data_IF_627014347483
#
_entry.id   IF_627014347483
#
_cell.length_a   1.000
_cell.length_b   1.000
_cell.length_c   1.000
_cell.angle_alpha   90.00
_cell.angle_beta   90.00
_cell.angle_gamma   90.00
#
_symmetry.space_group_name_H-M   'P 1'
#
loop_
_entity.id
_entity.type
_entity.pdbx_description
1 polymer ?
#
# COMPACT_ATOMS: atom_id res chain seq x y z
N UNK A 1 6.04 28.80 5.75
CA UNK A 1 4.89 27.62 5.77
C UNK A 1 4.69 27.21 7.21
N UNK A 2 4.23 27.21 8.38
CA UNK A 2 4.20 25.97 9.52
C UNK A 2 3.76 24.77 8.99
N UNK A 3 5.07 24.11 9.14
CA UNK A 3 5.27 22.34 9.32
C UNK A 3 4.36 22.09 10.46
N UNK A 4 2.87 21.71 10.18
CA UNK A 4 2.31 21.34 11.21
C UNK A 4 2.44 19.68 11.60
N UNK A 5 2.90 19.36 12.51
CA UNK A 5 3.46 18.36 13.01
C UNK A 5 2.46 16.64 12.84
N UNK A 6 2.87 16.31 12.48
CA UNK A 6 1.81 15.02 11.75
C UNK A 6 1.55 14.04 13.36
N UNK A 7 0.20 14.03 13.34
CA UNK A 7 -0.59 13.64 14.77
C UNK A 7 0.02 12.04 14.34
N UNK A 8 0.00 11.40 15.54
CA UNK A 8 -0.03 9.99 15.80
C UNK A 8 -1.16 9.25 15.75
N UNK A 9 -1.82 8.13 15.25
CA UNK A 9 -3.18 7.12 15.96
C UNK A 9 -2.70 5.45 16.13
N UNK A 10 -3.08 5.39 17.17
CA UNK A 10 -3.17 3.89 17.35
C UNK A 10 -4.12 3.26 16.42
N UNK A 11 -4.42 1.96 16.45
CA UNK A 11 -5.23 0.63 16.00
C UNK A 11 -6.91 0.87 16.14
N UNK A 12 -6.56 0.88 17.18
CA UNK A 12 -8.41 1.61 17.75
C UNK A 12 -8.77 3.51 17.68
N UNK A 13 -7.78 3.75 17.80
CA UNK A 13 -7.94 5.60 17.08
C UNK A 13 -8.46 5.14 15.61
N UNK A 14 -8.10 4.41 14.77
CA UNK A 14 -8.32 4.35 13.06
C UNK A 14 -10.00 3.47 13.55
N UNK A 15 -9.99 2.86 13.76
CA UNK A 15 -11.36 1.98 13.88
C UNK A 15 -12.12 3.00 14.23
N UNK A 16 -12.34 3.83 15.00
CA UNK A 16 -13.15 4.81 15.49
C UNK A 16 -13.20 5.61 14.10
N UNK A 17 -12.25 6.62 13.91
CA UNK A 17 -12.69 6.89 12.19
C UNK A 17 -12.88 5.73 11.54
N UNK A 18 -12.02 5.10 11.15
CA UNK A 18 -13.16 4.20 9.81
C UNK A 18 -14.95 4.03 9.95
N UNK A 19 -15.50 3.98 11.54
CA UNK A 19 -16.98 3.91 11.47
C UNK A 19 -17.40 5.17 11.55
N UNK A 20 -16.85 6.17 11.88
CA UNK A 20 -17.48 7.54 11.99
C UNK A 20 -17.18 8.39 11.04
N UNK A 21 -16.23 8.62 10.32
CA UNK A 21 -15.82 9.30 9.22
C UNK A 21 -15.80 8.92 7.43
N UNK A 22 -17.05 9.30 7.04
CA UNK A 22 -17.05 8.38 5.61
C UNK A 22 -16.25 9.27 4.56
N UNK A 23 -15.22 10.77 4.86
CA UNK A 23 -14.28 11.06 4.48
C UNK A 23 -12.70 10.93 4.69
N UNK A 24 -13.13 9.88 5.28
CA UNK A 24 -11.66 8.79 6.15
C UNK A 24 -10.99 8.78 4.79
N UNK A 25 -9.76 8.79 4.38
CA UNK A 25 -8.69 8.52 3.42
C UNK A 25 -7.55 7.70 4.35
N UNK A 26 -7.25 6.70 4.05
CA UNK A 26 -5.64 5.81 4.44
C UNK A 26 -4.97 5.33 3.40
N UNK A 27 -4.00 5.91 3.88
CA UNK A 27 -2.84 5.68 2.38
C UNK A 27 -2.09 4.72 2.72
N UNK A 28 -1.82 3.23 2.19
CA UNK A 28 -0.96 2.58 2.23
C UNK A 28 0.22 2.60 1.54
N UNK A 29 1.68 2.79 2.93
CA UNK A 29 2.71 2.68 2.21
C UNK A 29 3.58 1.46 1.78
N UNK A 30 2.83 0.62 2.24
CA UNK A 30 3.46 -0.67 2.23
C UNK A 30 3.93 -1.17 0.00
N UNK A 31 4.62 -2.20 0.10
CA UNK A 31 5.11 -2.27 -1.29
C UNK A 31 3.58 -3.18 -1.59
N UNK A 32 3.57 -3.12 -3.03
CA UNK A 32 2.22 -3.61 -4.29
C UNK A 32 2.26 -4.68 -3.44
N UNK A 33 3.03 -5.62 -3.48
CA UNK A 33 2.63 -6.97 -3.15
C UNK A 33 2.36 -7.26 -1.96
N UNK A 34 2.93 -6.59 -1.05
CA UNK A 34 2.14 -6.53 0.28
C UNK A 34 0.66 -6.43 0.75
N UNK A 35 0.33 -5.31 0.20
CA UNK A 35 -0.99 -4.49 -0.39
C UNK A 35 -2.14 -5.26 -0.91
N UNK A 36 -1.71 -5.99 -2.08
CA UNK A 36 -2.32 -6.88 -2.36
C UNK A 36 -2.60 -8.31 -1.37
N UNK A 37 -1.83 -8.87 -0.93
CA UNK A 37 -1.54 -9.57 -0.36
C UNK A 37 -3.23 -9.64 0.66
N UNK A 38 -2.72 -8.20 1.46
CA UNK A 38 -4.07 -7.97 2.33
C UNK A 38 -3.89 -6.53 3.04
N UNK A 39 -4.84 -6.14 3.03
CA UNK A 39 -5.21 -4.45 3.14
C UNK A 39 -5.95 -4.07 3.91
N UNK A 40 -5.95 -2.73 4.90
CA UNK A 40 -7.60 -2.54 5.48
C UNK A 40 -8.28 -1.89 4.39
N UNK A 41 -9.56 -2.38 4.51
CA UNK A 41 -10.51 -2.23 3.88
C UNK A 41 -10.53 -0.58 3.08
N UNK A 42 -11.08 -0.46 1.83
CA UNK A 42 -10.96 0.63 1.61
C UNK A 42 -9.90 2.04 2.07
N UNK A 43 -8.56 1.29 1.93
CA UNK A 43 -7.28 1.52 2.11
C UNK A 43 -6.68 2.07 0.62
N UNK A 44 -5.88 3.08 -0.06
CA UNK A 44 -5.42 3.28 -1.16
C UNK A 44 -3.74 2.96 -1.00
N UNK A 45 -3.39 2.02 -1.78
CA UNK A 45 -1.84 1.72 -2.10
C UNK A 45 -1.45 3.28 -2.50
N UNK A 46 -0.13 3.81 -2.17
CA UNK A 46 0.60 4.86 -2.36
C UNK A 46 1.41 4.14 -3.64
N UNK A 47 1.56 4.42 -5.04
CA UNK A 47 2.65 4.48 -5.66
C UNK A 47 3.87 4.84 -5.48
N UNK A 48 4.98 3.81 -5.09
CA UNK A 48 6.17 4.61 -4.87
C UNK A 48 7.25 3.40 -5.07
N UNK A 49 7.59 2.95 -6.61
CA UNK A 49 8.67 1.65 -6.96
C UNK A 49 9.81 2.60 -6.56
N UNK A 50 10.98 2.05 -6.66
CA UNK A 50 12.08 1.98 -6.23
C UNK A 50 12.92 2.95 -7.34
N UNK A 51 12.48 3.32 -8.92
CA UNK A 51 12.76 4.31 -9.30
C UNK A 51 11.99 5.84 -8.98
N UNK A 52 11.04 5.78 -9.20
CA UNK A 52 10.12 6.89 -8.26
C UNK A 52 10.85 7.83 -6.88
N UNK A 53 10.91 6.67 -5.90
CA UNK A 53 11.60 6.94 -4.91
C UNK A 53 13.14 7.16 -4.92
N UNK A 54 13.48 6.69 -6.16
CA UNK A 54 15.23 7.13 -6.22
C UNK A 54 15.25 8.87 -6.67
N UNK A 55 14.33 9.29 -7.50
CA UNK A 55 14.38 10.10 -8.26
C UNK A 55 13.43 11.25 -6.96
N UNK A 56 13.23 11.06 -6.27
CA UNK A 56 12.11 12.04 -4.69
C UNK A 56 13.50 12.43 -4.29
N UNK A 57 13.67 13.64 -4.52
CA UNK A 57 14.27 14.77 -3.90
C UNK A 57 14.06 14.92 -2.21
N UNK A 58 13.26 14.42 -1.27
CA UNK A 58 12.86 13.94 -0.04
C UNK A 58 10.96 13.92 -0.43
N UNK A 59 10.76 14.30 -1.46
CA UNK A 59 9.11 14.59 -1.47
C UNK A 59 8.90 13.81 -3.24
N UNK A 60 7.68 13.78 -3.32
CA UNK A 60 6.94 12.81 -4.18
C UNK A 60 6.04 14.12 -5.02
N UNK A 61 5.06 13.81 -6.43
CA UNK A 61 4.12 14.51 -6.45
C UNK A 61 2.61 13.81 -6.20
N UNK A 62 1.71 14.36 -5.92
CA UNK A 62 0.26 13.55 -6.06
C UNK A 62 -0.32 12.91 -7.08
N UNK A 63 0.26 13.07 -8.68
CA UNK A 63 0.32 12.98 -9.56
C UNK A 63 1.29 11.25 -9.47
N UNK A 64 2.38 11.20 -8.18
CA UNK A 64 3.48 9.99 -8.69
C UNK A 64 2.57 8.71 -7.99
N UNK A 65 2.43 9.47 -6.79
CA UNK A 65 1.96 8.39 -5.93
C UNK A 65 0.32 7.53 -6.20
N UNK A 66 -0.19 8.88 -6.38
CA UNK A 66 -2.17 8.66 -6.47
C UNK A 66 -2.87 8.32 -7.91
N UNK A 67 -2.66 7.42 -8.64
CA UNK A 67 -3.45 7.59 -9.92
C UNK A 67 -4.57 8.08 -10.53
N UNK A 68 -5.49 8.10 -9.26
CA UNK A 68 -6.71 8.22 -9.42
C UNK A 68 -7.01 9.99 -8.96
N UNK A 69 -7.49 10.48 -10.55
CA UNK A 69 -7.69 11.93 -10.86
C UNK A 69 -8.42 12.64 -9.43
N UNK A 70 -9.67 12.16 -9.33
CA UNK A 70 -10.65 12.48 -8.47
C UNK A 70 -10.33 12.36 -7.21
N UNK A 71 -9.63 11.28 -6.29
CA UNK A 71 -8.71 11.53 -5.10
C UNK A 71 -8.00 12.74 -5.22
N UNK A 72 -6.92 13.05 -6.30
CA UNK A 72 -6.01 13.55 -6.37
C UNK A 72 -7.05 15.40 -6.22
N UNK A 73 -7.98 15.46 -7.07
CA UNK A 73 -8.78 16.85 -7.08
C UNK A 73 -9.20 16.66 -5.73
N UNK A 74 -9.92 15.98 -4.73
CA UNK A 74 -10.03 16.25 -3.43
C UNK A 74 -9.07 16.18 -2.28
N UNK A 75 -7.91 15.67 -2.38
CA UNK A 75 -7.36 16.63 -1.66
C UNK A 75 -6.30 18.13 -1.46
N UNK A 76 -6.47 18.21 -3.05
CA UNK A 76 -6.40 19.62 -2.92
C UNK A 76 -7.56 20.78 -3.13
N UNK A 77 -8.33 20.02 -2.68
CA UNK A 77 -10.42 20.99 -2.52
C UNK A 77 -10.27 20.54 -0.88
N UNK A 78 -9.41 19.86 -0.20
CA UNK A 78 -9.86 19.95 1.20
C UNK A 78 -11.25 19.16 1.58
N UNK A 79 -11.49 18.04 0.45
CA UNK A 79 -12.25 16.97 0.75
C UNK A 79 -12.62 15.98 1.83
N UNK A 80 -11.11 15.85 1.96
CA UNK A 80 -11.22 14.36 2.90
C UNK A 80 -10.30 15.25 3.96
N UNK A 81 -11.14 15.23 5.28
CA UNK A 81 -11.15 16.56 6.45
C UNK A 81 -9.41 15.93 7.34
N UNK A 82 -9.45 14.28 7.00
CA UNK A 82 -8.81 13.31 7.65
C UNK A 82 -7.83 12.31 6.80
N UNK A 83 -6.96 12.02 6.79
CA UNK A 83 -5.67 11.59 6.22
C UNK A 83 -5.30 10.86 6.80
N UNK A 84 -5.12 9.55 6.85
CA UNK A 84 -4.20 8.58 7.96
C UNK A 84 -3.06 8.00 6.48
N UNK A 85 -2.04 7.87 7.38
CA UNK A 85 -0.78 7.19 6.91
C UNK A 85 -0.28 5.83 7.35
N UNK A 86 -0.05 5.02 6.69
CA UNK A 86 0.76 3.78 7.25
C UNK A 86 1.93 2.84 6.69
N UNK A 87 2.55 2.35 7.28
CA UNK A 87 3.07 1.19 6.67
C UNK A 87 3.39 0.14 7.36
N UNK A 88 4.31 -1.22 7.31
CA UNK A 88 4.34 -2.55 7.69
C UNK A 88 4.66 -2.08 9.37
N UNK A 89 5.34 -1.90 10.14
CA UNK A 89 5.67 -2.12 11.04
C UNK A 89 6.22 -0.47 12.15
N UNK A 90 6.26 0.79 11.46
CA UNK A 90 6.88 1.44 12.07
C UNK A 90 5.85 1.53 13.60
N UNK A 91 6.81 2.19 14.01
CA UNK A 91 6.13 3.16 16.09
C UNK A 91 5.89 4.19 15.94
N UNK A 92 6.62 4.93 15.32
CA UNK A 92 6.04 6.12 15.03
C UNK A 92 6.61 6.86 14.06
N UNK A 93 6.36 8.24 13.38
CA UNK A 93 7.40 9.04 12.68
C UNK A 93 8.34 9.06 13.04
N UNK A 94 8.71 9.16 14.07
CA UNK A 94 9.85 9.34 14.29
C UNK A 94 10.96 8.06 14.31
N UNK A 95 10.24 6.98 14.21
CA UNK A 95 11.16 5.92 14.08
C UNK A 95 11.19 5.33 12.45
N UNK A 96 10.69 6.36 11.35
CA UNK A 96 10.34 6.23 10.07
C UNK A 96 11.51 6.38 9.90
N UNK A 97 12.41 5.31 8.41
CA UNK A 97 13.50 5.47 7.87
C UNK A 97 13.41 6.76 6.90
N UNK A 98 14.91 6.89 6.67
CA UNK A 98 15.18 8.60 5.91
C UNK A 98 14.56 7.88 4.52
N UNK A 99 14.73 6.73 4.23
CA UNK A 99 14.24 6.24 2.70
C UNK A 99 12.96 5.62 3.47
N UNK A 100 12.24 5.96 4.02
CA UNK A 100 10.52 5.13 3.65
C UNK A 100 9.75 5.69 3.03
N UNK A 101 8.90 5.49 2.73
CA UNK A 101 7.89 5.67 1.26
C UNK A 101 6.63 6.57 1.85
N UNK A 102 6.76 6.15 3.67
CA UNK A 102 5.37 6.94 4.02
C UNK A 102 6.21 8.19 4.88
N UNK A 103 7.36 8.36 4.59
CA UNK A 103 8.19 9.48 4.97
C UNK A 103 8.27 10.43 3.98
N UNK A 104 8.32 9.97 3.00
CA UNK A 104 8.14 10.82 1.43
C UNK A 104 6.66 11.16 1.03
N UNK A 105 5.79 10.68 1.45
CA UNK A 105 4.72 10.54 1.75
C UNK A 105 4.09 11.53 2.30
N UNK A 106 3.79 11.66 3.74
CA UNK A 106 4.02 12.71 4.67
C UNK A 106 4.49 14.31 4.32
N UNK A 107 5.83 13.71 3.77
CA UNK A 107 6.50 15.48 3.35
C UNK A 107 5.70 15.89 1.89
N UNK A 108 5.61 15.26 1.08
CA UNK A 108 4.36 15.91 0.21
C UNK A 108 2.88 15.63 0.73
N UNK A 109 2.46 14.98 1.04
CA UNK A 109 1.36 15.95 1.81
C UNK A 109 1.23 16.95 2.75
N UNK A 110 2.58 17.26 3.34
CA UNK A 110 2.53 18.23 4.31
C UNK A 110 2.63 19.67 3.35
N UNK A 111 3.12 19.59 2.36
CA UNK A 111 3.38 20.39 0.85
C UNK A 111 2.34 21.11 -0.07
N UNK A 112 1.44 20.30 -0.39
CA UNK A 112 0.99 19.82 -1.09
C UNK A 112 -0.61 20.36 -1.22
N UNK A 113 -0.90 19.90 0.05
CA UNK A 113 -2.66 19.85 0.56
C UNK A 113 -2.62 20.91 1.38
N UNK A 114 -3.97 21.37 1.50
CA UNK A 114 -4.29 22.78 2.74
C UNK A 114 -4.45 21.79 4.22
N UNK A 115 -3.23 22.34 4.87
CA UNK A 115 -3.90 21.62 6.27
C UNK A 115 -5.02 22.17 7.25
N UNK A 116 -4.84 23.55 6.79
CA UNK A 116 -6.23 24.15 7.67
C UNK A 116 -7.63 23.37 7.05
N UNK A 117 -7.51 22.09 6.72
CA UNK A 117 -8.20 21.85 6.03
C UNK A 117 -8.35 20.42 6.56
N UNK A 118 -7.30 19.97 5.77
CA UNK A 118 -7.23 18.11 6.29
C UNK A 118 -5.87 18.34 7.58
N UNK A 119 -6.44 17.28 8.29
CA UNK A 119 -5.52 16.68 9.52
C UNK A 119 -4.73 15.66 8.59
N UNK A 120 -2.99 15.07 8.89
CA UNK A 120 -2.62 14.37 8.29
C UNK A 120 -2.26 13.46 9.86
N UNK A 121 -2.90 12.46 10.43
CA UNK A 121 -2.38 11.19 11.04
C UNK A 121 -1.28 10.34 10.70
N UNK A 122 -0.32 9.69 11.74
CA UNK A 122 0.21 8.22 10.77
C UNK A 122 -0.03 7.11 12.10
N UNK A 123 -0.56 6.07 11.46
CA UNK A 123 -0.71 4.81 11.90
C UNK A 123 0.62 4.28 12.67
N UNK A 124 0.00 4.45 14.32
CA UNK A 124 1.61 3.89 15.06
C UNK A 124 1.56 2.50 15.12
N UNK A 125 2.32 1.68 15.05
CA UNK A 125 2.28 0.23 15.19
C UNK A 125 2.27 -0.60 13.74
N UNK A 126 2.24 0.28 12.66
CA UNK A 126 1.51 -0.10 11.15
C UNK A 126 0.57 -1.03 11.00
N UNK A 127 0.52 -1.85 9.46
CA UNK A 127 -0.43 -3.06 9.51
C UNK A 127 -0.13 -3.77 10.10
N UNK A 128 0.70 -4.50 10.42
CA UNK A 128 1.25 -5.55 11.07
C UNK A 128 0.27 -5.51 12.44
N UNK A 129 0.69 -4.72 13.11
CA UNK A 129 -0.25 -4.46 14.48
C UNK A 129 -1.68 -4.47 14.82
N UNK A 130 -2.52 -3.61 13.39
CA UNK A 130 -3.24 -2.96 13.26
C UNK A 130 -4.27 -4.82 12.65
N UNK A 131 -4.03 -5.50 11.63
CA UNK A 131 -4.19 -7.14 11.43
C UNK A 131 -4.23 -7.67 12.37
N UNK A 132 -3.47 -7.84 13.60
CA UNK A 132 -3.45 -8.37 14.68
C UNK A 132 -4.79 -8.06 15.83
N UNK A 133 -5.01 -7.12 15.62
CA UNK A 133 -5.90 -6.38 16.67
C UNK A 133 -6.93 -6.87 16.38
N UNK A 134 -7.35 -6.03 14.68
CA UNK A 134 -8.94 -6.27 13.65
C UNK A 134 -8.47 -6.78 12.58
N UNK A 135 -8.02 -8.15 12.44
CA UNK A 135 -8.15 -8.60 10.72
C UNK A 135 -9.65 -8.96 10.29
N UNK A 136 -10.70 -8.70 11.03
CA UNK A 136 -12.16 -8.31 10.19
C UNK A 136 -11.78 -7.03 9.47
N UNK A 137 -11.36 -6.14 9.83
CA UNK A 137 -11.31 -4.91 8.84
C UNK A 137 -10.00 -4.96 7.67
N UNK A 138 -9.42 -6.01 7.63
CA UNK A 138 -8.84 -6.30 6.99
C UNK A 138 -8.63 -7.17 5.62
N UNK A 139 -8.56 -7.06 4.27
CA UNK A 139 -8.63 -8.14 3.04
C UNK A 139 -8.48 -9.11 3.38
N UNK A 140 -8.98 -10.42 3.54
CA UNK A 140 -8.91 -11.80 3.61
C UNK A 140 -7.32 -12.05 2.63
N UNK A 141 -6.33 -12.73 2.42
CA UNK A 141 -5.80 -13.11 1.75
C UNK A 141 -6.68 -13.67 0.68
N UNK A 142 -6.58 -13.31 -0.76
CA UNK A 142 -7.30 -13.82 -1.57
C UNK A 142 -6.88 -15.55 -1.27
N UNK A 143 -7.53 -16.59 -1.08
CA UNK A 143 -7.56 -17.87 -1.06
C UNK A 143 -7.55 -18.83 -1.81
N UNK A 144 -5.82 -19.43 -1.73
CA UNK A 144 -5.75 -20.01 -2.87
C UNK A 144 -7.03 -21.02 -2.93
N UNK A 145 -7.85 -20.66 -3.75
CA UNK A 145 -8.87 -22.16 -3.90
C UNK A 145 -8.23 -23.37 -3.87
N UNK A 146 -7.84 -23.76 -2.72
CA UNK A 146 -7.72 -25.23 -2.76
C UNK A 146 -8.64 -26.03 -3.64
N UNK A 147 -8.86 -26.72 -4.65
CA UNK A 147 -9.82 -27.95 -4.81
C UNK A 147 -9.87 -28.73 -3.92
N UNK A 148 -10.62 -28.55 -3.12
CA UNK A 148 -11.12 -29.42 -2.19
C UNK A 148 -11.53 -31.01 -2.90
N UNK A 149 -10.93 -32.41 -2.10
CA UNK A 149 -11.37 -33.65 -2.70
C UNK A 149 -11.55 -34.03 -4.19
N UNK A 150 -10.60 -34.75 -4.40
CA UNK A 150 -10.98 -35.83 -5.71
C UNK A 150 -12.37 -36.68 -5.83
N UNK A 151 -12.79 -36.99 -6.79
CA UNK A 151 -11.98 -38.43 -7.52
C UNK A 151 -11.59 -38.22 -8.70
N UNK A 152 -10.91 -39.10 -9.33
CA UNK A 152 -10.18 -39.66 -10.74
C UNK A 152 -9.20 -38.93 -11.45
N UNK A 153 -7.72 -39.79 -10.79
CA UNK A 153 -6.83 -39.47 -11.69
C UNK A 153 -7.02 -39.18 -13.35
N UNK A 154 -6.67 -38.05 -13.92
CA UNK A 154 -6.36 -37.91 -15.29
C UNK A 154 -4.93 -36.70 -15.21
N UNK A 155 -4.08 -37.97 -15.00
CA UNK A 155 -3.14 -36.91 -15.47
C UNK A 155 -2.45 -36.05 -16.80
N UNK A 156 -2.65 -34.54 -16.20
CA UNK A 156 -2.63 -33.71 -17.33
C UNK A 156 -0.57 -33.76 -17.35
N UNK A 157 -0.15 -34.59 -18.23
CA UNK A 157 0.98 -34.64 -18.40
C UNK A 157 1.69 -33.19 -18.68
N UNK A 158 3.27 -33.01 -18.37
CA UNK A 158 4.16 -32.34 -19.09
C UNK A 158 3.88 -32.36 -20.64
N UNK A 159 3.75 -31.72 -21.53
CA UNK A 159 3.73 -31.85 -22.32
C UNK A 159 5.45 -31.80 -22.61
N UNK A 160 5.89 -33.02 -23.15
CA UNK A 160 6.93 -33.58 -23.79
C UNK A 160 7.23 -33.80 -24.88
N UNK A 161 7.34 -32.53 -25.82
CA UNK A 161 8.71 -32.03 -26.99
C UNK A 161 9.69 -31.99 -26.70
N UNK A 162 10.06 -33.18 -26.71
CA UNK A 162 11.64 -33.18 -27.78
C UNK A 162 12.61 -32.69 -27.43
N UNK A 163 13.71 -33.13 -26.57
CA UNK A 163 15.18 -33.67 -26.61
C UNK A 163 15.59 -33.27 -27.81
N UNK A 164 15.41 -32.39 -28.92
CA UNK A 164 16.44 -32.41 -29.97
C UNK A 164 17.87 -32.77 -29.75
N UNK A 165 18.31 -33.53 -30.00
CA UNK A 165 19.41 -33.87 -29.71
C UNK A 165 20.71 -33.36 -31.20
N UNK A 166 21.99 -33.44 -30.73
CA UNK A 166 23.02 -32.82 -31.83
C UNK A 166 22.44 -33.55 -32.88
N UNK A 167 22.46 -32.41 -33.81
CA UNK A 167 22.47 -33.30 -35.58
C UNK A 167 23.83 -33.32 -35.63
N UNK A 168 24.01 -34.20 -35.78
CA UNK A 168 25.67 -34.55 -36.84
C UNK A 168 25.86 -34.08 -37.92
N UNK A 169 26.70 -32.97 -38.58
CA UNK A 169 26.50 -32.63 -39.88
C UNK A 169 27.62 -33.29 -40.21
N UNK A 170 27.32 -33.85 -41.44
CA UNK A 170 28.38 -34.82 -42.29
C UNK A 170 28.33 -33.56 -43.23
N UNK A 171 29.82 -33.63 -43.51
CA UNK A 171 30.48 -33.03 -44.74
C UNK A 171 30.03 -33.33 -46.52
N UNK A 172 30.29 -32.51 -47.20
CA UNK A 172 30.66 -32.41 -48.90
C UNK A 172 31.56 -31.46 -48.98
#
# INVERSE_FOLDING_TARGET
MVLMETQEIGSRGLVELLMTDNNLVVLDCRSFLAFNTSHIRGSHNVYCNSIIKRRAKGTLTLEAMLPESSMRAGLRSGRYPRLVVLEERSLSTATLSHDSTARLVLNTLQLQIDLSTTQICFLKGGYETFLSLFPELCTEPPSCQQPGTTPTLIARGTPLYDQGGPVEILPS
#
